data_IF_895615977441
#
_entry.id   IF_895615977441
#
_cell.length_a   1.000
_cell.length_b   1.000
_cell.length_c   1.000
_cell.angle_alpha   90.00
_cell.angle_beta   90.00
_cell.angle_gamma   90.00
#
_symmetry.space_group_name_H-M   'P 1'
#
loop_
_entity.id
_entity.type
_entity.pdbx_description
1 polymer ?
#
# COMPACT_ATOMS: atom_id res chain seq x y z
N UNK A 1 -27.72 7.24 -10.84
CA UNK A 1 -26.58 8.07 -10.34
C UNK A 1 -25.68 6.06 -10.26
N UNK A 2 -24.19 6.22 -10.59
CA UNK A 2 -23.35 5.17 -10.79
C UNK A 2 -22.50 5.54 -10.25
N UNK A 3 -21.72 5.91 -9.27
CA UNK A 3 -20.81 5.91 -8.22
C UNK A 3 -19.88 4.78 -8.73
N UNK A 4 -20.27 3.32 -8.53
CA UNK A 4 -19.29 2.16 -8.95
C UNK A 4 -19.19 2.40 -10.48
N UNK A 5 -18.55 1.73 -10.55
CA UNK A 5 -17.88 1.83 -12.19
C UNK A 5 -17.03 -0.02 -12.05
N UNK A 6 -16.69 -0.06 -13.48
CA UNK A 6 -16.73 -1.83 -13.55
C UNK A 6 -15.03 -2.10 -13.30
N UNK A 7 -14.56 -2.73 -12.80
CA UNK A 7 -12.99 -3.40 -12.27
C UNK A 7 -12.30 -2.47 -11.15
N UNK A 8 -13.71 -1.93 -10.48
CA UNK A 8 -13.23 -1.08 -9.26
C UNK A 8 -12.67 -1.21 -8.00
N UNK A 9 -12.64 -3.43 -7.55
CA UNK A 9 -11.88 -3.85 -7.11
C UNK A 9 -10.76 -4.97 -7.42
N UNK A 10 -10.65 -4.86 -8.61
CA UNK A 10 -9.91 -6.02 -9.68
C UNK A 10 -8.48 -5.87 -8.95
N UNK A 11 -8.35 -4.72 -8.33
CA UNK A 11 -6.69 -4.52 -8.07
C UNK A 11 -6.36 -4.72 -6.79
N UNK A 12 -7.66 -4.97 -5.86
CA UNK A 12 -7.46 -5.17 -4.92
C UNK A 12 -7.27 -6.93 -4.26
N UNK A 13 -8.40 -7.27 -5.52
CA UNK A 13 -8.46 -8.84 -5.74
C UNK A 13 -7.15 -9.28 -6.32
N UNK A 14 -6.49 -8.72 -6.91
CA UNK A 14 -5.27 -8.74 -7.77
C UNK A 14 -3.82 -9.62 -6.12
N UNK A 15 -3.79 -8.77 -5.53
CA UNK A 15 -3.11 -8.25 -4.70
C UNK A 15 -3.21 -9.86 -3.98
N UNK A 16 -1.70 -10.60 -4.05
CA UNK A 16 -1.64 -11.78 -2.94
C UNK A 16 -1.77 -11.58 -1.09
N UNK A 17 -2.03 -12.41 -0.70
CA UNK A 17 -2.05 -12.12 0.73
C UNK A 17 -0.40 -12.44 0.90
N UNK A 18 -0.26 -11.51 2.52
CA UNK A 18 0.98 -12.01 3.02
C UNK A 18 1.32 -13.48 2.76
N UNK A 19 2.66 -13.81 3.37
CA UNK A 19 3.28 -15.25 3.27
C UNK A 19 3.41 -15.21 4.54
N UNK A 20 2.81 -16.50 4.94
CA UNK A 20 3.07 -16.57 6.65
C UNK A 20 3.53 -15.98 7.46
N UNK A 21 3.55 -15.69 8.25
CA UNK A 21 3.96 -14.86 9.40
C UNK A 21 5.13 -13.36 8.99
N UNK A 22 4.42 -13.31 7.90
CA UNK A 22 5.14 -11.54 7.09
C UNK A 22 3.34 -10.92 8.20
N UNK A 23 4.77 -9.37 8.18
CA UNK A 23 3.96 -7.89 8.34
C UNK A 23 3.35 -7.86 9.90
N UNK A 24 3.76 -9.31 10.32
CA UNK A 24 3.44 -9.01 11.99
C UNK A 24 3.40 -8.82 13.01
N UNK A 25 5.20 -7.91 12.90
CA UNK A 25 5.96 -7.11 13.45
C UNK A 25 5.44 -5.57 13.30
N UNK A 26 4.20 -5.16 12.18
CA UNK A 26 3.66 -4.19 12.66
C UNK A 26 2.51 -3.61 13.04
N UNK A 27 2.63 -4.15 13.98
CA UNK A 27 1.69 -4.08 15.05
C UNK A 27 2.81 -4.01 16.46
N UNK A 28 3.78 -4.76 16.81
CA UNK A 28 4.89 -4.70 17.54
C UNK A 28 5.44 -3.57 17.82
N UNK A 29 5.91 -3.19 19.18
CA UNK A 29 6.16 -1.92 19.74
C UNK A 29 7.49 -1.34 18.84
N UNK A 30 7.85 -0.57 17.92
CA UNK A 30 8.98 -0.37 17.52
C UNK A 30 10.34 -0.09 18.25
N UNK A 31 10.37 0.69 19.56
CA UNK A 31 11.42 0.33 20.30
C UNK A 31 11.99 -1.20 20.84
N UNK A 32 10.83 -2.21 20.68
CA UNK A 32 11.57 -3.40 21.32
C UNK A 32 12.51 -4.22 19.75
N UNK A 33 12.10 -3.72 18.26
CA UNK A 33 12.95 -3.71 17.21
C UNK A 33 14.11 -3.12 16.40
N UNK A 34 14.66 -2.41 17.38
CA UNK A 34 15.78 -1.74 17.48
C UNK A 34 15.67 -0.86 15.42
N UNK A 35 15.04 -0.67 15.50
CA UNK A 35 14.34 0.21 14.28
C UNK A 35 13.24 1.30 14.93
N UNK A 36 13.15 2.99 14.81
CA UNK A 36 12.06 3.23 15.41
C UNK A 36 11.35 4.05 14.03
N UNK A 37 10.25 2.72 13.85
CA UNK A 37 9.34 3.80 12.98
C UNK A 37 8.23 4.24 13.70
N UNK A 38 7.37 5.09 12.94
CA UNK A 38 5.98 5.76 13.80
C UNK A 38 4.87 4.66 14.11
N UNK A 39 4.85 4.19 15.70
CA UNK A 39 3.93 3.19 16.09
C UNK A 39 2.66 3.54 15.48
N UNK A 40 1.99 2.42 14.07
CA UNK A 40 0.92 2.48 13.76
C UNK A 40 -0.12 2.17 14.39
N UNK A 41 0.28 1.02 15.36
CA UNK A 41 -0.86 0.63 16.42
C UNK A 41 -1.44 2.00 17.54
N UNK A 42 -0.41 2.60 17.80
CA UNK A 42 -0.37 3.98 18.39
C UNK A 42 -1.09 5.14 17.52
N UNK A 43 -0.68 4.98 16.17
CA UNK A 43 -1.99 5.78 15.23
C UNK A 43 -3.15 5.69 15.14
N UNK A 44 -3.27 4.43 15.33
CA UNK A 44 -4.62 3.89 14.96
C UNK A 44 -5.48 3.86 15.82
N UNK A 45 -5.42 3.83 17.12
CA UNK A 45 -5.92 3.87 18.42
C UNK A 45 -5.98 5.21 18.84
N UNK A 46 -4.96 6.28 18.96
CA UNK A 46 -4.73 7.33 19.49
C UNK A 46 -5.95 8.69 18.86
N UNK A 47 -6.44 9.53 19.17
CA UNK A 47 -7.64 10.79 19.18
C UNK A 47 -7.07 11.47 18.00
N UNK A 48 -5.87 11.61 17.89
CA UNK A 48 -4.89 12.32 16.70
C UNK A 48 -5.57 12.18 15.53
N UNK A 49 -6.32 12.49 14.79
CA UNK A 49 -6.52 12.40 13.22
C UNK A 49 -5.51 12.85 12.30
N UNK A 50 -5.64 12.27 10.87
CA UNK A 50 -4.54 12.96 10.13
C UNK A 50 -4.07 11.86 9.18
N UNK A 51 -2.90 11.62 8.82
CA UNK A 51 -1.92 10.68 7.45
C UNK A 51 -1.24 9.72 8.43
N UNK A 52 -1.01 8.78 8.06
CA UNK A 52 0.17 7.63 8.37
C UNK A 52 0.31 7.37 6.39
N UNK A 53 2.14 7.54 6.79
CA UNK A 53 2.05 6.97 5.59
C UNK A 53 3.58 5.74 5.18
N UNK A 54 2.99 4.98 4.37
CA UNK A 54 3.84 4.00 4.40
C UNK A 54 4.62 4.22 2.98
N UNK A 55 5.73 4.28 2.85
CA UNK A 55 6.59 4.65 1.52
C UNK A 55 7.69 3.51 1.14
N UNK A 56 7.71 2.95 0.11
CA UNK A 56 8.95 2.10 0.05
C UNK A 56 9.12 2.01 -1.79
N UNK A 57 10.35 1.31 -1.74
CA UNK A 57 10.52 0.77 -3.21
C UNK A 57 9.75 0.05 -4.25
N UNK A 58 9.98 0.64 -4.84
CA UNK A 58 9.21 -0.91 -6.14
C UNK A 58 9.33 -1.88 -5.69
N UNK A 59 8.05 -3.33 -5.98
CA UNK A 59 7.86 -4.30 -5.31
C UNK A 59 8.79 -4.68 -3.99
N UNK A 60 8.51 -3.81 -3.11
CA UNK A 60 9.16 -3.62 -1.54
C UNK A 60 7.87 -5.06 -0.96
N UNK A 61 6.37 -4.89 -1.74
CA UNK A 61 5.27 -5.07 -0.77
C UNK A 61 4.59 -4.27 -0.24
N UNK A 62 4.44 -2.83 -0.31
CA UNK A 62 3.45 -1.77 -0.31
C UNK A 62 2.15 -2.23 -0.08
N UNK A 63 1.74 -2.73 -1.47
CA UNK A 63 0.38 -3.20 -1.43
C UNK A 63 -0.16 -4.47 -0.88
N UNK A 64 0.67 -5.18 -0.53
CA UNK A 64 0.66 -6.70 -0.20
C UNK A 64 0.51 -6.17 1.77
N UNK A 65 1.25 -5.09 2.09
CA UNK A 65 1.11 -4.61 3.37
C UNK A 65 -0.25 -3.74 3.85
N UNK A 66 -0.05 -2.92 2.56
CA UNK A 66 -1.63 -2.10 3.04
C UNK A 66 -3.13 -2.64 2.90
N UNK A 67 -3.14 -3.77 1.74
CA UNK A 67 -4.39 -4.59 2.53
C UNK A 67 -4.32 -5.91 3.57
N UNK A 68 -2.94 -6.07 4.02
CA UNK A 68 -2.94 -7.04 5.15
C UNK A 68 -3.46 -6.12 6.28
N UNK A 69 -2.90 -4.58 6.46
CA UNK A 69 -3.32 -3.40 7.52
C UNK A 69 -5.09 -3.62 7.25
N UNK A 70 -5.18 -3.12 5.88
CA UNK A 70 -6.69 -2.94 6.06
C UNK A 70 -7.53 -4.06 6.39
N UNK A 71 -7.24 -5.32 6.06
CA UNK A 71 -8.42 -6.48 6.62
C UNK A 71 -7.51 -6.96 7.91
N UNK A 72 -6.93 -6.29 8.41
CA UNK A 72 -6.42 -6.99 9.86
C UNK A 72 -7.58 -6.58 11.20
N UNK A 73 -7.69 -8.03 11.92
CA UNK A 73 -8.53 -7.53 13.00
C UNK A 73 -7.65 -6.98 13.94
N UNK A 74 -6.74 -6.99 13.91
CA UNK A 74 -5.78 -5.84 15.01
C UNK A 74 -6.14 -4.04 14.68
N UNK A 75 -6.16 -4.14 13.43
CA UNK A 75 -6.57 -2.42 12.81
C UNK A 75 -7.66 -2.18 13.29
N UNK A 76 -8.97 -2.80 12.97
CA UNK A 76 -10.22 -2.69 13.64
C UNK A 76 -10.42 -2.57 14.91
N UNK A 77 -9.63 -3.32 15.67
CA UNK A 77 -9.83 -3.07 16.95
C UNK A 77 -9.20 -2.14 18.04
N UNK A 78 -8.04 -1.46 17.06
CA UNK A 78 -7.70 -0.06 17.52
C UNK A 78 -8.48 0.73 17.02
N UNK A 79 -9.37 1.19 15.93
CA UNK A 79 -9.81 1.78 15.09
C UNK A 79 -10.64 1.81 16.05
N UNK A 80 -11.51 1.10 16.47
CA UNK A 80 -12.95 0.96 17.19
C UNK A 80 -12.31 1.64 18.30
N UNK A 81 -11.31 1.65 18.79
CA UNK A 81 -11.03 2.70 20.46
C UNK A 81 -11.15 3.80 20.09
N UNK A 82 -10.47 4.10 18.89
CA UNK A 82 -10.41 5.66 18.30
C UNK A 82 -12.18 6.55 18.18
N UNK A 83 -12.96 5.43 17.32
CA UNK A 83 -14.28 6.03 17.43
C UNK A 83 -15.43 6.13 17.95
N UNK A 84 -14.65 4.95 19.74
CA UNK A 84 -15.31 5.31 20.42
C UNK A 84 -16.92 4.34 20.71
N UNK A 85 -17.82 5.82 20.91
CA UNK A 85 -19.30 5.38 20.33
C UNK A 85 -19.77 5.85 19.24
N UNK A 86 -18.91 6.23 18.31
CA UNK A 86 -19.25 6.49 16.92
C UNK A 86 -19.33 4.88 16.04
N UNK A 87 -19.87 4.66 14.99
CA UNK A 87 -19.87 3.69 13.60
C UNK A 87 -18.70 3.90 13.36
N UNK A 88 -17.60 2.90 13.14
CA UNK A 88 -16.34 2.92 11.96
C UNK A 88 -17.00 2.32 10.91
N UNK A 89 -16.40 2.90 9.82
CA UNK A 89 -16.66 3.08 8.63
C UNK A 89 -15.19 2.84 7.67
N UNK A 90 -14.71 1.88 7.00
CA UNK A 90 -13.34 1.46 6.97
C UNK A 90 -13.40 1.13 5.10
N UNK A 91 -12.82 1.95 4.66
CA UNK A 91 -12.44 2.29 2.85
C UNK A 91 -11.33 1.70 2.13
N UNK A 92 -11.60 1.12 0.88
CA UNK A 92 -9.89 1.17 0.33
C UNK A 92 -9.86 1.47 -1.03
N UNK A 93 -8.93 2.07 -1.36
CA UNK A 93 -8.47 2.23 -3.21
C UNK A 93 -7.24 1.86 -2.89
N UNK A 94 -7.24 0.93 -4.56
CA UNK A 94 -5.78 0.15 -4.80
C UNK A 94 -5.56 1.45 -5.94
N UNK A 95 -4.92 2.28 -5.99
CA UNK A 95 -4.56 2.54 -7.91
C UNK A 95 -3.44 1.57 -8.55
N UNK A 96 -4.08 1.29 -9.60
CA UNK A 96 -3.35 0.59 -10.46
C UNK A 96 -2.75 1.32 -11.85
N UNK A 97 -1.60 1.58 -12.01
CA UNK A 97 -1.16 1.89 -13.43
C UNK A 97 -1.44 1.42 -14.45
N UNK A 98 -1.64 -0.10 -14.63
CA UNK A 98 -1.98 -1.08 -15.70
C UNK A 98 -3.39 -0.98 -16.00
N UNK A 99 -4.08 -0.10 -15.02
CA UNK A 99 -6.01 -0.53 -15.15
C UNK A 99 -6.45 0.53 -16.14
N UNK A 100 -7.73 0.46 -16.00
CA UNK A 100 -8.54 1.86 -16.52
C UNK A 100 -8.34 3.33 -15.94
N UNK A 101 -8.87 4.25 -16.71
CA UNK A 101 -8.55 5.53 -16.61
C UNK A 101 -9.18 5.91 -14.79
N UNK A 102 -10.05 4.93 -14.72
CA UNK A 102 -10.65 5.28 -13.34
C UNK A 102 -9.77 4.40 -12.30
N UNK A 103 -9.05 3.81 -12.23
CA UNK A 103 -8.15 3.13 -11.33
C UNK A 103 -6.48 3.83 -11.07
N UNK A 104 -6.55 4.96 -11.94
CA UNK A 104 -5.76 5.84 -11.89
C UNK A 104 -5.54 7.33 -12.01
N UNK A 105 -6.88 7.50 -11.85
CA UNK A 105 -7.50 9.04 -11.52
C UNK A 105 -7.67 9.22 -10.02
N UNK A 106 -7.81 10.64 -9.95
CA UNK A 106 -8.91 10.99 -8.96
C UNK A 106 -10.64 10.50 -8.69
N UNK A 107 -11.04 11.17 -9.77
CA UNK A 107 -12.10 10.78 -10.05
C UNK A 107 -12.77 9.22 -9.46
N UNK A 108 -11.93 8.27 -10.31
CA UNK A 108 -12.30 6.85 -9.01
C UNK A 108 -12.00 6.53 -7.84
N UNK A 109 -11.02 7.38 -7.56
CA UNK A 109 -10.49 7.25 -6.09
C UNK A 109 -11.79 8.25 -5.61
N UNK A 110 -12.29 9.15 -5.56
CA UNK A 110 -13.60 9.63 -5.17
C UNK A 110 -14.83 8.96 -4.85
N UNK A 111 -15.08 8.07 -6.41
CA UNK A 111 -16.05 7.17 -6.68
C UNK A 111 -16.24 6.19 -5.80
N UNK A 112 -14.78 5.39 -5.33
CA UNK A 112 -14.78 4.05 -5.11
C UNK A 112 -14.59 4.75 -3.67
N UNK A 113 -14.51 5.56 -3.01
CA UNK A 113 -14.36 5.89 -1.47
C UNK A 113 -15.89 5.98 -1.13
N UNK A 114 -16.38 7.20 -1.74
CA UNK A 114 -17.79 7.63 -2.04
C UNK A 114 -18.92 5.97 -1.86
N UNK A 115 -18.82 5.33 -2.97
CA UNK A 115 -19.72 3.80 -3.23
C UNK A 115 -19.32 3.17 -1.90
N UNK A 116 -18.35 2.89 -1.42
CA UNK A 116 -18.08 1.96 -0.25
C UNK A 116 -18.61 2.68 0.98
N UNK A 117 -18.24 4.23 1.07
CA UNK A 117 -19.08 4.71 2.25
C UNK A 117 -20.74 4.99 2.98
N UNK A 118 -21.18 5.16 1.58
CA UNK A 118 -22.35 5.08 0.76
C UNK A 118 -23.27 3.48 1.19
N UNK A 119 -22.50 2.38 0.53
CA UNK A 119 -23.42 1.07 0.21
C UNK A 119 -22.90 0.77 1.84
N UNK A 120 -21.85 1.03 2.48
CA UNK A 120 -21.70 0.51 4.05
C UNK A 120 -23.00 1.37 5.00
N UNK A 121 -23.16 2.89 4.57
CA UNK A 121 -24.57 3.33 5.70
C UNK A 121 -24.98 4.30 4.53
N UNK A 122 -26.26 3.53 4.03
CA UNK A 122 -26.96 4.38 2.97
C UNK A 122 -27.63 5.55 3.80
N UNK A 123 -28.38 5.74 5.03
CA UNK A 123 -28.50 7.36 5.23
C UNK A 123 -27.87 8.27 4.43
N UNK A 124 -26.52 8.02 4.35
CA UNK A 124 -25.45 9.09 4.03
C UNK A 124 -25.84 9.44 2.82
N UNK A 125 -26.61 8.43 1.72
CA UNK A 125 -26.74 9.42 -0.02
C UNK A 125 -27.60 10.57 0.40
N UNK A 126 -28.41 10.96 0.82
CA UNK A 126 -29.41 12.18 0.68
C UNK A 126 -28.05 13.58 1.54
N UNK A 127 -27.49 13.18 2.24
CA UNK A 127 -26.47 13.97 2.43
C UNK A 127 -25.21 14.54 1.61
N UNK A 128 -24.71 13.25 1.20
CA UNK A 128 -23.99 13.18 0.09
C UNK A 128 -24.17 14.02 -1.29
N UNK A 129 -25.61 13.71 -1.65
CA UNK A 129 -25.98 14.50 -2.93
C UNK A 129 -27.69 14.54 -3.14
N UNK A 130 -27.75 15.69 -2.31
CA UNK A 130 -29.39 15.92 -1.84
C UNK A 130 -29.89 16.30 -2.89
N UNK A 131 -29.30 16.91 -4.07
CA UNK A 131 -29.96 17.19 -5.17
C UNK A 131 -30.70 16.27 -6.18
N UNK A 132 -29.69 15.11 -6.31
CA UNK A 132 -30.22 13.95 -6.84
C UNK A 132 -30.62 13.10 -6.10
N UNK A 133 -30.92 13.06 -5.16
CA UNK A 133 -32.07 12.34 -4.23
C UNK A 133 -33.06 12.90 -4.23
N UNK A 134 -33.23 14.21 -4.16
CA UNK A 134 -34.57 15.25 -4.58
C UNK A 134 -34.81 14.50 -5.87
N UNK A 135 -33.96 14.74 -6.71
CA UNK A 135 -34.98 14.58 -8.40
C UNK A 135 -35.05 12.96 -8.34
N UNK A 136 -34.35 12.26 -7.99
CA UNK A 136 -35.05 10.72 -7.48
C UNK A 136 -36.16 10.42 -6.98
N UNK A 137 -36.55 11.26 -5.93
CA UNK A 137 -37.85 10.94 -5.09
C UNK A 137 -39.16 11.93 -6.10
N UNK A 138 -39.16 12.90 -6.48
CA UNK A 138 -39.99 13.41 -7.75
C UNK A 138 -39.99 13.04 -9.23
N UNK A 139 -38.68 12.37 -9.39
CA UNK A 139 -39.09 12.15 -11.41
C UNK A 139 -39.74 10.22 -11.35
N UNK A 140 -40.21 10.28 -10.83
CA UNK A 140 -40.74 8.45 -11.07
C UNK A 140 -39.93 7.64 -10.82
N UNK A 141 -38.61 7.74 -10.70
CA UNK A 141 -37.95 6.74 -11.79
C UNK A 141 -36.95 7.35 -12.56
N UNK A 142 -37.40 8.49 -13.53
CA UNK A 142 -36.50 8.98 -14.34
C UNK A 142 -34.96 9.07 -14.67
N UNK A 143 -34.40 8.36 -14.60
CA UNK A 143 -32.98 8.37 -14.38
C UNK A 143 -32.16 9.62 -15.55
N UNK A 144 -31.58 10.82 -14.89
CA UNK A 144 -31.11 10.91 -15.53
C UNK A 144 -29.49 10.81 -15.22
N UNK A 145 -28.49 9.43 -15.78
CA UNK A 145 -27.71 8.94 -15.40
C UNK A 145 -26.37 9.33 -15.78
N UNK A 146 -26.49 10.87 -15.43
CA UNK A 146 -25.34 11.56 -15.51
C UNK A 146 -24.06 11.15 -14.54
N UNK A 147 -22.94 11.14 -14.76
CA UNK A 147 -21.80 10.82 -14.15
C UNK A 147 -21.40 11.66 -13.19
N UNK A 148 -21.30 12.12 -11.77
CA UNK A 148 -20.81 13.09 -10.55
C UNK A 148 -19.44 13.11 -11.47
N UNK A 149 -19.79 14.90 -11.50
CA UNK A 149 -18.38 15.91 -11.53
C UNK A 149 -17.36 15.50 -10.71
N UNK A 150 -15.82 15.67 -11.27
CA UNK A 150 -14.81 15.53 -10.24
C UNK A 150 -15.19 16.67 -8.25
N UNK A 151 -15.90 18.05 -9.07
CA UNK A 151 -16.42 19.19 -7.69
C UNK A 151 -17.51 18.40 -7.15
N UNK A 152 -18.59 17.85 -7.80
CA UNK A 152 -19.70 17.04 -7.00
C UNK A 152 -19.02 16.09 -6.30
N UNK A 153 -18.36 15.36 -6.63
CA UNK A 153 -17.80 14.23 -6.04
C UNK A 153 -16.84 14.58 -4.49
N UNK A 154 -15.83 15.92 -5.03
CA UNK A 154 -15.54 16.63 -3.40
C UNK A 154 -16.77 17.31 -2.55
N UNK A 155 -17.18 17.97 -3.17
CA UNK A 155 -18.27 17.89 -2.40
C UNK A 155 -19.48 17.42 -1.55
N UNK A 156 -19.42 16.40 -2.45
CA UNK A 156 -20.29 15.18 -1.62
C UNK A 156 -19.14 14.04 -0.65
N UNK A 157 -18.28 14.20 -0.88
CA UNK A 157 -17.17 13.81 0.23
C UNK A 157 -16.76 14.59 1.58
N UNK A 158 -16.90 16.07 1.43
CA UNK A 158 -16.57 16.90 2.44
C UNK A 158 -18.14 17.55 3.16
N UNK A 159 -19.15 17.12 2.69
CA UNK A 159 -20.34 16.75 2.74
C UNK A 159 -20.43 15.28 4.12
N UNK A 160 -19.97 14.66 3.62
CA UNK A 160 -20.45 13.25 4.38
C UNK A 160 -19.27 13.63 5.86
N UNK A 161 -18.12 14.00 5.26
CA UNK A 161 -17.09 14.08 6.67
C UNK A 161 -17.19 14.93 7.56
N UNK A 162 -18.17 15.98 7.24
CA UNK A 162 -18.24 17.82 7.80
C UNK A 162 -19.45 17.05 8.63
N UNK A 163 -20.89 16.49 8.11
CA UNK A 163 -21.86 16.69 8.71
C UNK A 163 -22.31 15.21 9.29
N UNK A 164 -21.76 14.31 9.30
CA UNK A 164 -21.68 13.23 9.96
C UNK A 164 -21.22 12.89 11.71
N UNK A 165 -21.57 12.91 12.65
CA UNK A 165 -20.91 13.13 13.82
C UNK A 165 -20.47 12.71 14.56
N UNK A 166 -21.72 11.24 14.26
CA UNK A 166 -21.67 9.83 14.91
C UNK A 166 -20.81 8.93 14.02
N UNK A 167 -19.96 9.23 12.92
CA UNK A 167 -19.06 8.05 11.96
C UNK A 167 -17.82 8.73 12.21
N UNK A 168 -16.78 7.44 12.05
CA UNK A 168 -15.51 7.57 11.74
C UNK A 168 -15.08 7.07 10.70
N UNK A 169 -14.52 7.61 9.84
CA UNK A 169 -14.08 7.04 8.38
C UNK A 169 -12.29 6.51 8.43
N UNK A 170 -12.58 5.43 8.08
CA UNK A 170 -10.85 5.16 7.85
C UNK A 170 -10.59 4.76 6.56
N UNK A 171 -9.67 5.54 5.56
CA UNK A 171 -9.45 5.44 4.32
C UNK A 171 -7.62 4.88 4.11
N UNK A 172 -7.94 3.99 2.88
CA UNK A 172 -6.87 3.18 3.08
C UNK A 172 -6.20 3.78 1.56
N UNK A 173 -5.57 4.30 1.17
CA UNK A 173 -5.03 4.61 -0.11
C UNK A 173 -3.79 4.06 -0.90
N UNK A 174 -3.74 2.97 -1.41
CA UNK A 174 -2.28 2.32 -1.87
C UNK A 174 -2.16 3.34 -3.48
N UNK A 175 -0.62 2.90 -3.33
CA UNK A 175 0.20 3.11 -4.97
C UNK A 175 -0.18 4.84 -5.21
N UNK A 176 -0.02 6.12 -4.08
CA UNK A 176 -0.03 6.99 -4.95
C UNK A 176 0.56 7.70 -5.98
N UNK A 177 1.85 6.92 -6.51
CA UNK A 177 3.02 6.78 -7.24
C UNK A 177 2.25 6.63 -8.70
N UNK A 178 1.22 5.79 -8.63
CA UNK A 178 0.24 4.80 -9.72
C UNK A 178 -0.47 6.22 -10.08
N UNK A 179 -0.66 7.14 -9.69
CA UNK A 179 -1.24 8.17 -10.35
C UNK A 179 -0.91 8.42 -11.93
N UNK A 180 -2.10 8.39 -12.99
CA UNK A 180 -1.72 9.26 -14.22
C UNK A 180 -2.45 10.68 -13.95
N UNK A 181 -1.39 11.41 -14.32
CA UNK A 181 -1.33 12.65 -14.55
C UNK A 181 -0.48 13.68 -14.67
N UNK A 182 -0.19 14.80 -14.86
CA UNK A 182 0.95 15.24 -14.77
C UNK A 182 1.70 15.34 -13.69
N UNK A 183 2.87 16.04 -12.96
CA UNK A 183 3.51 16.55 -11.89
C UNK A 183 2.61 17.25 -11.44
N UNK A 184 2.00 18.24 -11.88
CA UNK A 184 1.17 19.44 -11.39
C UNK A 184 -0.12 18.77 -10.84
N UNK A 185 -0.95 17.83 -11.40
CA UNK A 185 -1.54 17.15 -10.99
C UNK A 185 -1.97 15.86 -9.69
N UNK A 186 -0.27 15.56 -10.07
CA UNK A 186 0.32 14.72 -8.30
C UNK A 186 -0.01 15.73 -7.28
N UNK A 187 0.68 17.23 -7.32
CA UNK A 187 0.30 17.98 -5.85
C UNK A 187 -1.68 18.12 -5.83
N UNK A 188 -2.47 18.19 -6.89
CA UNK A 188 -3.56 18.58 -6.64
C UNK A 188 -4.60 17.00 -6.17
N UNK A 189 -3.72 15.96 -6.40
CA UNK A 189 -3.98 14.49 -5.52
C UNK A 189 -3.47 14.52 -4.15
N UNK A 190 -2.51 15.06 -3.81
CA UNK A 190 -1.83 14.81 -2.50
C UNK A 190 -2.76 16.10 -1.60
N UNK A 191 -2.48 17.17 -2.21
CA UNK A 191 -3.74 18.07 -1.87
C UNK A 191 -5.11 17.83 -1.61
N UNK A 192 -5.75 17.11 -2.48
CA UNK A 192 -6.72 16.27 -1.96
C UNK A 192 -6.84 15.20 -0.61
N UNK A 193 -5.84 14.23 -0.70
CA UNK A 193 -6.17 12.97 -0.20
C UNK A 193 -5.70 14.10 1.91
N UNK A 194 -4.87 15.01 1.30
CA UNK A 194 -4.66 15.86 2.61
C UNK A 194 -5.53 16.45 3.52
N UNK A 195 -6.58 17.24 2.50
CA UNK A 195 -7.71 17.67 3.02
C UNK A 195 -9.10 16.77 3.44
N UNK A 196 -9.32 15.39 2.77
CA UNK A 196 -9.78 14.34 3.82
C UNK A 196 -9.98 14.02 4.72
N UNK A 197 -8.05 13.80 4.72
CA UNK A 197 -7.21 13.17 5.95
C UNK A 197 -7.29 14.07 6.88
N UNK A 198 -7.22 15.50 7.21
CA UNK A 198 -7.46 16.69 8.05
C UNK A 198 -8.54 16.80 8.90
N UNK A 199 -9.73 16.30 8.54
CA UNK A 199 -10.58 15.95 9.29
C UNK A 199 -10.93 14.99 10.58
N UNK A 200 -11.11 15.54 11.74
CA UNK A 200 -10.99 14.49 13.29
C UNK A 200 -11.68 13.58 12.92
N UNK A 201 -12.54 13.35 12.10
CA UNK A 201 -12.99 12.26 12.06
C UNK A 201 -12.54 11.17 11.07
N UNK A 202 -11.58 11.51 10.41
CA UNK A 202 -11.01 10.73 9.29
C UNK A 202 -9.74 10.03 9.74
N UNK A 203 -8.99 9.21 9.39
CA UNK A 203 -7.74 8.36 9.81
C UNK A 203 -7.36 7.65 8.13
N UNK A 204 -6.26 8.43 7.57
CA UNK A 204 -5.76 8.17 6.36
C UNK A 204 -4.42 6.93 6.56
N UNK A 205 -4.35 6.41 5.86
CA UNK A 205 -3.58 5.17 5.17
C UNK A 205 -2.76 5.62 4.10
N UNK A 206 -2.01 6.20 3.84
CA UNK A 206 -1.54 6.50 2.32
C UNK A 206 -0.03 5.20 2.24
N UNK A 207 0.15 4.98 0.85
CA UNK A 207 1.04 4.19 0.00
C UNK A 207 1.59 5.34 -0.52
N UNK A 208 3.04 5.08 -0.99
CA UNK A 208 3.62 5.38 -2.29
C UNK A 208 5.34 5.33 -2.30
N UNK A 209 5.72 5.37 -3.37
CA UNK A 209 7.08 5.65 -3.51
C UNK A 209 7.86 6.81 -2.95
N UNK A 210 9.02 6.76 -1.81
CA UNK A 210 9.62 7.91 -1.32
C UNK A 210 9.89 8.94 -2.73
N UNK A 211 9.10 9.33 -3.42
CA UNK A 211 9.62 10.69 -4.10
C UNK A 211 9.28 11.67 -3.50
N UNK A 212 10.24 12.32 -4.40
CA UNK A 212 10.16 14.18 -3.28
C UNK A 212 8.52 14.72 -3.13
N UNK A 213 7.89 14.51 -4.28
CA UNK A 213 6.36 15.12 -3.69
C UNK A 213 6.13 14.52 -2.54
N UNK A 214 5.71 13.66 -2.64
CA UNK A 214 5.45 13.11 -1.28
C UNK A 214 6.22 13.11 -0.20
N UNK A 215 7.73 12.87 -0.44
CA UNK A 215 8.28 13.18 1.10
C UNK A 215 8.11 14.70 1.72
N UNK A 216 8.28 15.74 0.61
CA UNK A 216 7.72 17.14 1.28
C UNK A 216 6.27 17.14 1.50
N UNK A 217 5.46 16.33 1.68
CA UNK A 217 4.15 16.72 1.62
C UNK A 217 3.54 15.81 2.82
N UNK A 218 4.07 14.59 2.82
CA UNK A 218 3.71 13.82 4.23
C UNK A 218 4.86 14.28 5.30
N UNK A 219 5.71 15.02 5.09
CA UNK A 219 6.57 15.52 6.24
C UNK A 219 6.28 15.84 7.33
N UNK A 220 6.41 15.03 8.62
CA UNK A 220 5.42 15.41 10.09
C UNK A 220 4.59 14.70 10.06
N UNK A 221 4.22 13.70 8.67
CA UNK A 221 3.17 12.84 9.28
C UNK A 221 3.65 11.35 9.89
N UNK A 222 3.23 10.72 10.73
CA UNK A 222 3.58 9.12 11.09
C UNK A 222 3.84 8.45 9.74
N UNK A 223 5.15 7.79 10.16
CA UNK A 223 5.73 7.29 8.47
C UNK A 223 6.20 5.66 9.04
N UNK A 224 6.14 4.75 8.41
CA UNK A 224 7.25 3.37 7.51
C UNK A 224 7.45 3.95 6.11
N UNK A 225 9.11 2.74 6.45
CA UNK A 225 9.95 2.49 5.27
C UNK A 225 10.26 1.80 5.07
N UNK A 226 9.09 0.38 4.49
CA UNK A 226 8.79 -0.40 4.36
C UNK A 226 9.92 -1.43 4.16
N UNK A 227 11.11 -1.28 2.70
CA UNK A 227 12.34 -1.76 2.32
C UNK A 227 13.26 -1.73 3.52
N UNK A 228 13.22 -0.46 4.59
CA UNK A 228 13.74 -1.01 5.85
C UNK A 228 13.66 -1.99 6.97
N UNK A 229 12.36 -2.81 6.36
CA UNK A 229 11.99 -4.08 7.11
C UNK A 229 11.56 -5.11 7.03
N UNK A 230 11.69 -5.21 5.45
CA UNK A 230 11.38 -6.88 4.94
C UNK A 230 13.12 -7.57 4.89
N UNK A 231 14.07 -7.70 5.38
CA UNK A 231 14.89 -8.21 5.38
C UNK A 231 14.48 -9.82 6.26
N UNK A 232 14.00 -9.57 7.56
CA UNK A 232 13.86 -10.87 8.69
C UNK A 232 12.69 -11.51 7.27
N UNK A 233 11.78 -10.89 7.36
CA UNK A 233 10.50 -11.55 6.19
C UNK A 233 11.19 -12.08 4.91
N UNK A 234 12.06 -11.52 4.41
CA UNK A 234 12.81 -12.41 3.03
C UNK A 234 13.18 -13.74 3.72
N UNK A 235 13.97 -13.06 4.66
CA UNK A 235 14.97 -14.05 4.83
C UNK A 235 14.18 -15.73 5.16
N UNK A 236 13.13 -15.34 5.87
CA UNK A 236 11.83 -16.49 6.21
C UNK A 236 11.82 -17.09 4.90
N UNK A 237 11.56 -16.18 4.03
CA UNK A 237 10.77 -16.56 2.68
C UNK A 237 12.10 -17.46 1.88
N UNK A 238 12.40 -17.56 1.67
CA UNK A 238 14.24 -17.92 1.29
C UNK A 238 14.44 -19.01 1.84
N UNK A 239 14.53 -18.81 2.75
CA UNK A 239 14.61 -20.27 3.83
C UNK A 239 13.07 -21.28 3.56
N UNK A 240 12.12 -20.58 4.16
CA UNK A 240 11.33 -21.53 3.73
C UNK A 240 11.05 -22.21 2.07
N UNK A 241 11.44 -21.60 1.24
CA UNK A 241 11.31 -22.14 -0.30
C UNK A 241 12.55 -22.46 -0.75
N UNK A 242 13.68 -22.20 -0.39
CA UNK A 242 14.88 -22.75 -1.37
C UNK A 242 14.99 -23.76 -0.36
N UNK A 243 15.24 -23.79 0.95
CA UNK A 243 15.71 -24.79 1.91
C UNK A 243 15.20 -25.93 1.91
N UNK A 244 13.84 -26.08 1.67
CA UNK A 244 12.95 -27.09 1.32
C UNK A 244 13.22 -28.36 0.27
N UNK A 245 14.07 -27.47 -0.85
CA UNK A 245 13.90 -28.21 -1.90
C UNK A 245 15.16 -29.53 -1.43
N UNK A 246 14.74 -30.48 -1.81
CA UNK A 246 15.78 -31.86 -1.17
C UNK A 246 17.27 -31.79 -2.14
N UNK A 247 17.10 -31.30 -2.84
CA UNK A 247 19.00 -31.11 -3.08
C UNK A 247 19.99 -29.90 -2.24
N UNK A 248 19.16 -28.95 -1.70
CA UNK A 248 19.54 -27.78 -0.95
C UNK A 248 19.84 -29.04 0.60
N UNK A 249 18.99 -29.51 1.17
CA UNK A 249 18.97 -30.81 2.06
C UNK A 249 20.46 -31.48 1.77
N UNK A 250 20.63 -31.70 0.85
CA UNK A 250 21.13 -32.91 0.12
C UNK A 250 22.92 -32.38 0.02
N UNK A 251 22.95 -31.13 -0.10
CA UNK A 251 24.35 -29.76 0.36
C UNK A 251 24.44 -29.76 1.27
N UNK A 252 23.61 -29.20 2.27
CA UNK A 252 23.95 -28.67 3.20
C UNK A 252 24.32 -29.35 3.89
N UNK A 253 24.22 -30.78 4.22
CA UNK A 253 25.08 -32.38 4.77
C UNK A 253 26.05 -32.36 4.11
N UNK A 254 26.96 -31.54 3.22
CA UNK A 254 28.32 -31.46 2.49
C UNK A 254 28.60 -30.21 2.33
N UNK A 255 27.91 -28.99 2.57
CA UNK A 255 29.09 -27.78 2.61
C UNK A 255 27.41 -27.03 2.90
N UNK A 256 27.18 -27.37 4.69
CA UNK A 256 25.93 -26.27 5.15
C UNK A 256 26.71 -24.37 5.05
N UNK A 257 27.31 -24.10 5.36
CA UNK A 257 27.91 -22.93 5.30
C UNK A 257 28.10 -22.10 3.75
N UNK A 258 28.09 -22.86 2.74
CA UNK A 258 28.08 -22.38 1.46
C UNK A 258 26.60 -22.06 1.15
N UNK A 259 25.60 -23.10 1.79
CA UNK A 259 24.33 -22.94 1.69
C UNK A 259 23.73 -21.46 2.39
N UNK A 260 24.48 -21.37 3.62
CA UNK A 260 23.51 -20.42 4.34
C UNK A 260 24.60 -19.19 3.77
N UNK A 261 25.45 -19.24 3.17
CA UNK A 261 26.11 -17.83 2.98
C UNK A 261 25.00 -17.92 1.49
N UNK A 262 24.69 -18.42 0.07
CA UNK A 262 24.02 -18.35 -0.59
C UNK A 262 22.50 -17.73 -0.24
N UNK A 263 21.98 -18.35 0.87
CA UNK A 263 20.70 -17.46 1.66
C UNK A 263 20.88 -15.89 2.10
N UNK A 264 22.15 -16.06 2.14
CA UNK A 264 22.48 -14.55 2.70
C UNK A 264 22.57 -13.54 1.77
N UNK A 265 23.26 -14.39 0.70
CA UNK A 265 23.84 -13.30 -0.20
C UNK A 265 22.73 -12.81 -1.28
N UNK A 266 21.62 -13.75 -1.53
CA UNK A 266 20.22 -13.69 -1.72
C UNK A 266 19.12 -12.19 -1.49
N UNK A 267 19.33 -12.38 0.62
CA UNK A 267 18.62 -12.04 0.94
C UNK A 267 19.12 -10.02 1.21
N UNK A 268 20.39 -9.99 1.08
CA UNK A 268 21.11 -8.95 1.51
C UNK A 268 21.47 -8.02 -0.04
N UNK A 269 21.79 -8.78 -0.90
CA UNK A 269 21.47 -8.82 -2.46
C UNK A 269 19.98 -8.01 -3.00
N UNK A 270 18.86 -8.42 -2.25
CA UNK A 270 17.41 -7.67 -2.36
C UNK A 270 17.87 -6.53 -2.27
N UNK A 271 17.84 -6.01 -1.06
CA UNK A 271 18.17 -4.44 -0.95
C UNK A 271 16.46 -4.25 -0.56
N UNK A 272 15.95 -5.15 0.10
CA UNK A 272 14.49 -5.16 0.88
C UNK A 272 13.63 -5.23 -0.70
N UNK A 273 13.70 -5.42 -1.89
CA UNK A 273 13.14 -6.06 -3.05
C UNK A 273 12.05 -6.80 -3.17
N UNK A 274 10.94 -7.45 -2.35
CA UNK A 274 10.48 -8.68 -2.71
C UNK A 274 10.42 -9.34 -3.78
N UNK A 275 9.59 -8.82 -4.59
CA UNK A 275 9.75 -9.13 -6.26
C UNK A 275 10.99 -9.35 -6.84
N UNK A 276 12.12 -9.01 -6.63
CA UNK A 276 13.49 -9.31 -6.90
C UNK A 276 13.78 -10.64 -6.33
N UNK A 277 13.45 -10.61 -5.08
CA UNK A 277 14.14 -11.92 -4.63
C UNK A 277 12.84 -12.98 -4.28
N UNK A 278 11.84 -13.01 -4.83
CA UNK A 278 10.52 -13.91 -5.81
C UNK A 278 11.13 -14.56 -7.29
N UNK A 279 11.71 -13.54 -7.72
CA UNK A 279 12.08 -13.64 -9.34
C UNK A 279 13.43 -14.41 -8.88
N UNK A 280 14.26 -14.46 -8.22
CA UNK A 280 15.87 -14.89 -8.06
C UNK A 280 15.47 -16.54 -7.10
N UNK A 281 14.33 -16.59 -6.37
CA UNK A 281 13.85 -17.67 -5.45
C UNK A 281 13.46 -18.55 -6.68
N UNK A 282 12.74 -18.27 -7.33
CA UNK A 282 12.16 -19.22 -9.08
C UNK A 282 13.35 -19.49 -9.45
N UNK A 283 14.54 -18.82 -9.82
CA UNK A 283 15.59 -18.88 -10.90
C UNK A 283 16.91 -20.27 -10.33
N UNK A 284 16.88 -19.87 -8.97
CA UNK A 284 17.54 -20.69 -8.67
C UNK A 284 16.64 -22.07 -7.67
N UNK A 285 15.15 -22.16 -7.88
CA UNK A 285 14.96 -23.36 -7.76
C UNK A 285 14.97 -24.42 -9.27
N UNK A 286 14.88 -23.52 -10.16
CA UNK A 286 15.08 -23.73 -11.39
C UNK A 286 16.35 -24.90 -11.67
N UNK A 287 17.39 -23.88 -11.50
CA UNK A 287 18.76 -24.54 -11.65
C UNK A 287 19.09 -26.00 -10.59
N UNK A 288 18.13 -25.80 -9.31
CA UNK A 288 18.44 -26.71 -8.42
C UNK A 288 18.12 -28.21 -9.10
N UNK A 289 16.84 -27.91 -9.78
CA UNK A 289 16.33 -28.83 -10.50
C UNK A 289 16.85 -29.10 -11.84
N UNK A 290 17.61 -28.40 -12.64
CA UNK A 290 18.69 -28.64 -13.54
C UNK A 290 19.81 -29.06 -13.01
N UNK A 291 19.93 -29.25 -12.22
CA UNK A 291 21.40 -29.74 -11.71
C UNK A 291 22.80 -28.91 -11.76
N UNK A 292 22.33 -27.49 -11.69
CA UNK A 292 23.48 -26.73 -11.50
C UNK A 292 24.34 -27.06 -10.42
N UNK A 293 25.60 -26.34 -10.79
CA UNK A 293 26.54 -26.28 -9.18
C UNK A 293 26.10 -24.50 -8.72
N UNK A 294 26.41 -24.60 -7.00
CA UNK A 294 26.19 -23.53 -6.46
C UNK A 294 27.05 -22.05 -7.39
N UNK A 295 27.91 -22.42 -7.88
CA UNK A 295 28.36 -21.27 -8.26
C UNK A 295 27.76 -20.83 -10.10
N UNK A 296 27.23 -21.68 -10.66
CA UNK A 296 26.58 -21.71 -11.60
C UNK A 296 24.89 -20.80 -11.06
N UNK A 297 24.40 -21.30 -10.62
CA UNK A 297 22.78 -20.74 -9.28
C UNK A 297 23.76 -19.14 -8.96
N UNK A 298 24.68 -18.96 -8.99
CA UNK A 298 25.12 -17.76 -8.30
C UNK A 298 25.20 -16.25 -9.11
N UNK A 299 25.46 -16.55 -10.82
CA UNK A 299 25.72 -16.02 -12.15
C UNK A 299 24.93 -15.53 -12.64
N UNK A 300 23.32 -15.81 -12.85
CA UNK A 300 22.17 -15.76 -13.39
C UNK A 300 21.63 -14.55 -12.73
N UNK A 301 21.79 -14.69 -10.83
CA UNK A 301 21.31 -13.45 -10.15
C UNK A 301 22.14 -12.30 -10.77
N UNK A 302 22.98 -12.08 -11.27
CA UNK A 302 23.87 -10.80 -11.90
C UNK A 302 23.74 -10.55 -13.10
N UNK A 303 22.77 -11.20 -13.80
CA UNK A 303 22.14 -10.63 -15.24
C UNK A 303 20.88 -10.21 -14.92
N UNK A 304 20.03 -10.50 -13.96
CA UNK A 304 18.80 -10.11 -13.93
C UNK A 304 18.74 -8.90 -13.53
N UNK A 305 20.04 -8.08 -12.67
CA UNK A 305 20.32 -7.03 -12.57
C UNK A 305 20.11 -6.01 -13.25
N UNK A 306 20.70 -6.46 -14.91
CA UNK A 306 20.45 -6.09 -16.39
C UNK A 306 19.11 -5.68 -17.07
N UNK A 307 18.16 -6.27 -16.68
CA UNK A 307 16.67 -6.75 -17.21
C UNK A 307 16.20 -5.94 -16.75
N UNK A 308 15.22 -5.78 -15.00
CA UNK A 308 14.59 -4.87 -14.63
C UNK A 308 15.56 -3.89 -13.47
N UNK A 309 15.31 -2.40 -14.05
CA UNK A 309 16.24 -1.48 -13.44
C UNK A 309 15.32 -1.41 -11.91
N UNK A 310 15.98 -2.00 -10.78
CA UNK A 310 15.94 -2.18 -9.90
C UNK A 310 16.81 -1.50 -8.77
N UNK A 311 18.14 -1.02 -9.49
CA UNK A 311 18.90 -0.50 -9.18
C UNK A 311 19.44 -0.03 -8.22
N UNK A 312 20.02 0.17 -6.74
CA UNK A 312 20.00 1.08 -5.59
C UNK A 312 21.06 2.13 -6.13
N UNK A 313 20.63 2.98 -6.81
CA UNK A 313 21.00 4.08 -7.40
C UNK A 313 21.23 5.25 -6.62
N UNK A 314 21.69 4.87 -5.24
CA UNK A 314 21.60 5.98 -3.77
C UNK A 314 22.86 6.70 -3.84
N UNK A 315 23.65 6.81 -4.82
CA UNK A 315 25.16 7.37 -4.21
C UNK A 315 25.83 8.33 -5.45
N UNK A 316 25.28 9.63 -4.85
CA UNK A 316 26.17 10.68 -5.30
C UNK A 316 25.58 12.13 -5.12
N UNK A 317 25.82 12.15 -4.19
CA UNK A 317 25.75 14.05 -3.89
C UNK A 317 26.85 14.49 -4.70
N UNK A 318 26.37 15.53 -5.45
CA UNK A 318 27.92 16.20 -5.97
C UNK A 318 28.86 17.16 -5.34
N UNK A 319 30.01 16.46 -4.65
CA UNK A 319 30.55 17.34 -4.10
C UNK A 319 31.36 18.59 -5.36
N UNK A 320 30.51 20.09 -4.80
CA UNK A 320 30.71 21.23 -4.95
C UNK A 320 32.43 21.42 -4.90
N UNK A 321 33.42 21.46 -6.26
CA UNK A 321 34.51 21.77 -6.21
C UNK A 321 34.28 23.19 -6.65
N UNK A 322 34.31 24.38 -6.02
CA UNK A 322 34.60 25.74 -6.04
C UNK A 322 36.61 25.73 -6.87
N UNK A 323 36.45 26.27 -8.26
CA UNK A 323 37.44 26.34 -8.43
C UNK A 323 36.85 27.91 -9.53
#
# INVERSE_FOLDING_TARGET
>A
MSLWFPLMKDREEMIHDPHNQTFDWIFRDPAETGKPWDDIGKFLQTASSGTYWISGKAGSGKSTLMKYISNNATTRRLLLRWAGQNELVMVSFYFYHGGSELQKSEVGVLRSLLYQILATRPGLIQLAFPERFRALCIAGGQRETFEPSPTELRRAFNAVVQKCSDVNFFLAVDGLDEYNGADADMSLLVSMVRDLTQHSKVKGLLSSRPWAVFQQSFAGCPQLRLHDFTRPDIARFVSAKVGQHSRVQTMTAKDSQGVDNLMTEIVDASCGVFLWVYLVVLSVLEGLTNYDMVEEIRYPSTTLHKRQDFSCSWKRAPSRTSG
#
